data_IF_142374091449
#
_entry.id   IF_142374091449
#
_cell.length_a   1.000
_cell.length_b   1.000
_cell.length_c   1.000
_cell.angle_alpha   90.00
_cell.angle_beta   90.00
_cell.angle_gamma   90.00
#
_symmetry.space_group_name_H-M   'P 1'
#
loop_
_entity.id
_entity.type
_entity.pdbx_description
1 polymer ?
#
# COMPACT_ATOMS: atom_id res chain seq x y z
N UNK A 1 -15.44 -3.71 13.43
CA UNK A 1 -14.22 -3.35 13.45
C UNK A 1 -14.01 -3.14 11.99
N UNK A 2 -14.83 -3.36 10.66
CA UNK A 2 -14.14 -3.36 9.19
C UNK A 2 -13.98 -2.03 9.02
N UNK A 3 -14.55 -1.07 9.76
CA UNK A 3 -14.24 0.58 9.11
C UNK A 3 -12.85 1.26 9.64
N UNK A 4 -12.69 0.96 11.01
CA UNK A 4 -11.24 0.83 11.29
C UNK A 4 -9.98 0.66 10.34
N UNK A 5 -10.50 -0.58 9.95
CA UNK A 5 -9.14 -1.79 9.15
C UNK A 5 -9.65 -0.79 7.65
N UNK A 6 -10.77 -0.25 7.12
CA UNK A 6 -10.58 0.08 6.33
C UNK A 6 -10.54 1.57 5.73
N UNK A 7 -10.37 2.42 6.91
CA UNK A 7 -9.81 3.71 7.47
C UNK A 7 -8.02 3.71 6.91
N UNK A 8 -7.59 2.41 7.99
CA UNK A 8 -5.83 1.98 8.12
C UNK A 8 -5.00 1.87 6.82
N UNK A 9 -6.28 0.74 5.95
CA UNK A 9 -5.87 0.57 4.44
C UNK A 9 -6.02 1.67 3.46
N UNK A 10 -6.62 2.71 3.44
CA UNK A 10 -6.83 3.70 2.68
C UNK A 10 -6.07 4.47 2.93
N UNK A 11 -5.78 4.94 3.94
CA UNK A 11 -4.39 5.60 4.23
C UNK A 11 -3.01 5.33 3.26
N UNK A 12 -3.04 4.25 3.77
CA UNK A 12 -1.58 3.78 3.54
C UNK A 12 -1.75 3.56 2.24
N UNK A 13 -2.82 3.24 1.48
CA UNK A 13 -2.83 3.13 0.11
C UNK A 13 -2.68 4.35 -0.28
N UNK A 14 -3.07 5.58 0.44
CA UNK A 14 -2.47 6.83 -0.15
C UNK A 14 -1.34 7.60 0.56
N UNK A 15 -0.52 7.84 -1.03
CA UNK A 15 0.71 8.29 -0.43
C UNK A 15 0.91 9.41 0.35
N UNK A 16 0.04 10.71 -0.18
CA UNK A 16 -0.48 12.16 0.18
C UNK A 16 -0.21 12.45 1.36
N UNK A 17 -1.34 12.12 2.10
CA UNK A 17 -1.14 11.91 3.35
C UNK A 17 0.13 12.10 4.51
N UNK A 18 0.83 11.50 3.89
CA UNK A 18 2.21 10.97 4.61
C UNK A 18 3.15 12.24 3.97
N UNK A 19 3.02 12.53 3.07
CA UNK A 19 3.75 13.74 2.22
C UNK A 19 3.74 14.63 3.14
N UNK A 20 2.38 15.15 3.05
CA UNK A 20 1.85 16.27 3.83
C UNK A 20 2.37 16.51 5.36
N UNK A 21 2.06 15.17 6.24
CA UNK A 21 2.62 14.94 7.71
C UNK A 21 4.57 15.47 7.54
N UNK A 22 4.79 14.52 6.46
CA UNK A 22 6.46 15.13 6.10
C UNK A 22 6.67 16.39 6.06
N UNK A 23 5.97 16.81 5.25
CA UNK A 23 6.50 18.52 4.82
C UNK A 23 5.81 19.74 6.11
N UNK A 24 5.03 19.26 6.85
CA UNK A 24 4.29 19.75 7.91
C UNK A 24 5.47 19.92 8.88
N UNK A 25 5.70 18.28 9.46
CA UNK A 25 7.15 18.41 10.32
C UNK A 25 8.38 18.66 10.10
N UNK A 26 8.89 18.62 8.48
CA UNK A 26 9.59 19.46 7.70
C UNK A 26 10.14 21.03 8.25
N UNK A 27 8.97 21.45 7.94
CA UNK A 27 8.56 22.97 8.03
C UNK A 27 8.98 23.62 9.42
N UNK A 28 7.76 23.02 10.12
CA UNK A 28 7.69 23.09 11.57
C UNK A 28 9.43 22.98 12.22
N UNK A 29 9.90 22.06 12.03
CA UNK A 29 11.73 22.16 12.16
C UNK A 29 12.22 22.79 12.17
N UNK A 30 12.03 23.63 10.75
CA UNK A 30 12.82 24.98 10.37
C UNK A 30 12.45 26.00 10.75
N UNK A 31 11.31 26.05 11.49
CA UNK A 31 10.86 27.31 11.90
C UNK A 31 11.33 26.99 13.93
N UNK A 32 11.59 25.80 14.09
CA UNK A 32 11.47 26.15 15.48
C UNK A 32 12.91 25.40 16.02
N UNK A 33 14.19 25.23 14.98
CA UNK A 33 15.32 24.93 14.89
C UNK A 33 16.22 26.32 14.78
N UNK A 34 16.17 27.24 14.31
CA UNK A 34 16.87 28.22 13.75
C UNK A 34 18.10 28.32 14.69
N UNK A 35 19.59 27.81 13.98
CA UNK A 35 20.53 28.40 14.72
C UNK A 35 20.78 30.34 15.05
N UNK A 36 21.21 30.24 16.11
CA UNK A 36 21.33 31.95 16.22
C UNK A 36 23.17 31.91 16.23
N UNK A 37 23.40 33.24 15.71
CA UNK A 37 24.72 33.57 15.64
C UNK A 37 25.50 33.78 16.88
N UNK A 38 24.74 34.30 17.88
CA UNK A 38 25.22 34.20 19.26
C UNK A 38 25.22 33.31 19.84
N UNK A 39 24.50 31.81 19.19
CA UNK A 39 25.33 30.07 20.29
C UNK A 39 26.63 29.93 20.68
N UNK A 40 27.22 29.20 20.97
CA UNK A 40 28.29 28.29 21.09
C UNK A 40 28.41 27.24 19.88
N UNK A 41 29.40 27.04 19.26
CA UNK A 41 29.22 26.14 18.30
C UNK A 41 28.91 24.65 18.55
N UNK A 42 28.83 24.51 19.40
CA UNK A 42 28.39 22.73 19.62
C UNK A 42 26.65 22.47 19.83
N UNK A 43 26.15 23.77 20.17
CA UNK A 43 24.80 23.75 20.49
C UNK A 43 24.37 24.06 18.56
N UNK A 44 24.83 24.96 18.43
CA UNK A 44 24.70 25.53 16.83
C UNK A 44 24.65 23.88 15.89
N UNK A 45 25.84 22.93 15.67
CA UNK A 45 26.12 21.88 15.58
C UNK A 45 24.49 20.91 16.04
N UNK A 46 24.46 21.27 17.35
CA UNK A 46 22.94 20.20 17.62
C UNK A 46 21.79 20.12 16.99
N UNK A 47 21.31 21.87 17.24
CA UNK A 47 20.39 22.06 16.66
C UNK A 47 20.19 21.79 15.01
N UNK A 48 20.99 22.17 14.42
CA UNK A 48 21.11 22.06 12.94
C UNK A 48 20.99 20.32 12.70
N UNK A 49 21.82 19.22 13.48
CA UNK A 49 21.43 17.91 13.63
C UNK A 49 20.12 17.27 13.69
N UNK A 50 19.39 18.07 14.95
CA UNK A 50 17.90 18.30 14.66
C UNK A 50 16.93 18.69 13.51
N UNK A 51 17.22 19.94 13.37
CA UNK A 51 16.27 20.07 12.26
C UNK A 51 16.56 19.27 11.15
N UNK A 52 17.99 18.57 10.76
CA UNK A 52 18.04 17.33 9.60
C UNK A 52 17.44 16.89 9.68
N UNK A 53 17.31 16.22 10.78
CA UNK A 53 16.61 14.36 11.67
C UNK A 53 15.25 14.90 11.35
N UNK A 54 14.48 16.27 11.55
CA UNK A 54 12.96 16.15 11.07
C UNK A 54 12.42 16.14 9.35
N UNK A 55 13.38 17.24 9.49
CA UNK A 55 13.33 17.49 8.27
C UNK A 55 13.52 16.03 6.78
N UNK A 56 14.35 15.21 7.08
CA UNK A 56 14.08 13.80 6.39
C UNK A 56 12.92 12.90 6.37
N UNK A 57 12.26 13.41 7.06
CA UNK A 57 10.85 13.08 7.50
C UNK A 57 9.94 13.36 6.20
N UNK A 58 10.24 14.25 5.42
CA UNK A 58 9.64 14.49 4.20
C UNK A 58 9.92 13.62 3.21
N UNK A 59 11.11 12.97 3.36
CA UNK A 59 11.40 11.63 2.35
C UNK A 59 11.19 10.11 2.99
N UNK A 60 11.59 9.90 4.12
CA UNK A 60 11.57 8.85 4.99
C UNK A 60 10.10 8.15 5.06
N UNK A 61 9.06 9.30 5.25
CA UNK A 61 7.76 8.48 6.01
C UNK A 61 7.54 8.12 4.49
N UNK A 62 7.11 9.03 3.40
CA UNK A 62 6.13 8.57 2.18
C UNK A 62 6.94 7.07 1.74
N UNK A 63 8.71 7.01 1.89
CA UNK A 63 9.36 6.35 1.04
C UNK A 63 8.76 4.63 2.27
N UNK A 64 8.98 5.04 3.53
CA UNK A 64 8.59 3.57 4.51
C UNK A 64 6.78 3.26 4.08
N UNK A 65 6.03 4.02 3.51
CA UNK A 65 4.87 3.73 3.26
C UNK A 65 4.87 2.85 2.30
N UNK A 66 5.26 3.95 1.29
CA UNK A 66 5.12 2.71 -0.17
C UNK A 66 5.79 1.58 -0.25
N UNK A 67 7.09 1.05 0.56
CA UNK A 67 7.52 -0.03 0.37
C UNK A 67 6.85 -0.94 1.50
N UNK A 68 6.44 -0.42 2.59
CA UNK A 68 5.89 -1.18 3.50
C UNK A 68 4.37 -1.45 3.80
N UNK A 69 3.96 -0.65 2.71
CA UNK A 69 2.24 -0.19 3.44
C UNK A 69 1.82 -2.14 2.72
N UNK A 70 2.03 -2.29 1.93
CA UNK A 70 1.33 -3.95 1.48
C UNK A 70 1.89 -4.94 2.40
N UNK A 71 2.69 -4.80 3.52
CA UNK A 71 2.90 -6.10 4.74
C UNK A 71 2.06 -5.53 6.17
N UNK A 72 1.46 -4.17 5.62
CA UNK A 72 0.32 -3.98 6.96
C UNK A 72 -1.10 -4.16 6.14
N UNK A 73 -1.25 -3.51 4.77
CA UNK A 73 -2.72 -3.70 4.49
C UNK A 73 -3.17 -4.69 4.22
N UNK A 74 -2.06 -6.09 3.77
CA UNK A 74 -2.87 -7.48 3.06
C UNK A 74 -3.10 -8.27 4.62
N UNK A 75 -2.82 -8.37 5.50
CA UNK A 75 -2.49 -8.70 6.79
C UNK A 75 -4.15 -8.52 7.20
N UNK A 76 -4.36 -6.96 7.05
CA UNK A 76 -5.19 -6.69 7.70
C UNK A 76 -6.26 -6.56 7.10
N UNK A 77 -6.49 -6.55 5.81
CA UNK A 77 -7.76 -6.99 4.51
C UNK A 77 -7.83 -8.34 4.86
N UNK A 78 -6.81 -9.05 5.19
CA UNK A 78 -7.23 -10.60 5.03
C UNK A 78 -7.86 -11.51 6.11
N UNK A 79 -7.22 -10.81 7.69
CA UNK A 79 -8.19 -10.70 8.91
C UNK A 79 -9.47 -10.14 8.76
N UNK A 80 -10.12 -9.03 8.38
CA UNK A 80 -10.88 -8.44 8.83
C UNK A 80 -11.83 -8.08 7.15
N UNK A 81 -11.45 -8.58 5.89
CA UNK A 81 -12.36 -8.99 4.59
C UNK A 81 -13.07 -9.83 4.83
N UNK A 82 -14.02 -9.65 4.18
CA UNK A 82 -15.16 -11.02 3.39
C UNK A 82 -14.81 -11.63 2.29
N UNK A 83 -14.65 -12.57 2.17
CA UNK A 83 -14.29 -13.75 1.40
C UNK A 83 -15.72 -13.33 -0.02
N UNK A 84 -14.95 -13.45 -0.79
CA UNK A 84 -15.70 -13.58 -2.51
C UNK A 84 -15.00 -14.51 -3.67
N UNK A 85 -15.44 -15.01 -4.78
CA UNK A 85 -15.04 -15.41 -5.85
C UNK A 85 -15.06 -14.39 -6.63
N UNK A 86 -13.66 -14.42 -7.23
CA UNK A 86 -13.58 -13.44 -8.22
C UNK A 86 -13.12 -14.13 -9.54
N UNK A 87 -12.60 -13.88 -10.50
CA UNK A 87 -12.51 -14.03 -11.91
C UNK A 87 -11.91 -12.83 -12.58
N UNK A 88 -10.59 -13.49 -13.17
CA UNK A 88 -9.84 -12.39 -14.15
C UNK A 88 -10.96 -12.76 -15.47
N UNK A 89 -11.17 -11.45 -15.93
CA UNK A 89 -11.89 -11.06 -16.98
C UNK A 89 -10.95 -10.22 -18.22
N UNK A 90 -10.10 -9.79 -18.10
CA UNK A 90 -8.89 -9.37 -19.28
C UNK A 90 -7.54 -9.22 -18.71
N UNK A 91 -6.65 -9.60 -19.69
CA UNK A 91 -5.39 -8.97 -19.22
C UNK A 91 -4.73 -7.83 -20.16
N UNK A 92 -4.13 -6.93 -19.44
CA UNK A 92 -3.59 -6.12 -20.45
C UNK A 92 -1.93 -5.59 -19.79
N UNK A 93 -0.97 -5.70 -21.20
CA UNK A 93 0.25 -5.29 -20.90
C UNK A 93 0.51 -3.92 -20.06
N UNK A 94 1.33 -3.76 -19.87
CA UNK A 94 1.82 -2.46 -18.94
C UNK A 94 2.93 -1.99 -20.06
N UNK A 95 3.61 -0.85 -19.78
CA UNK A 95 4.94 0.26 -20.12
C UNK A 95 5.88 -0.77 -18.67
N UNK A 96 5.73 -0.90 -17.97
CA UNK A 96 6.58 -1.18 -16.81
C UNK A 96 7.27 -2.40 -16.70
N UNK A 97 8.69 -2.50 -16.82
CA UNK A 97 9.49 -3.72 -16.40
C UNK A 97 9.84 -3.99 -15.05
N UNK A 98 9.65 -4.83 -14.10
CA UNK A 98 9.89 -4.87 -12.59
C UNK A 98 11.02 -6.20 -12.85
N UNK A 99 12.32 -6.73 -12.54
CA UNK A 99 13.11 -7.65 -12.85
C UNK A 99 13.15 -8.47 -14.60
N UNK A 100 13.01 -6.82 -15.19
CA UNK A 100 13.03 -7.71 -16.97
C UNK A 100 11.82 -7.97 -17.45
N UNK A 101 10.92 -8.52 -16.58
CA UNK A 101 9.65 -9.35 -17.13
C UNK A 101 8.57 -7.69 -17.06
N UNK A 102 7.66 -7.96 -17.60
CA UNK A 102 6.05 -6.98 -17.69
C UNK A 102 5.70 -7.09 -17.04
N UNK A 103 5.11 -5.89 -16.35
CA UNK A 103 4.25 -5.97 -15.23
C UNK A 103 2.72 -6.10 -15.98
N UNK A 104 1.75 -6.74 -15.48
CA UNK A 104 0.67 -7.08 -16.00
C UNK A 104 -0.23 -5.86 -15.24
N UNK A 105 -1.18 -5.61 -16.45
CA UNK A 105 -2.67 -5.74 -15.53
C UNK A 105 -3.82 -6.55 -15.42
N UNK A 106 -4.31 -6.99 -14.46
CA UNK A 106 -5.51 -7.79 -14.86
C UNK A 106 -6.71 -7.29 -14.14
N UNK A 107 -7.38 -7.62 -15.01
CA UNK A 107 -9.08 -6.90 -14.86
C UNK A 107 -9.65 -8.05 -14.02
N UNK A 108 -10.74 -7.37 -12.72
CA UNK A 108 -11.37 -8.88 -12.27
C UNK A 108 -12.54 -8.10 -11.70
N UNK A 109 -13.09 -9.11 -11.61
CA UNK A 109 -14.71 -9.20 -11.04
C UNK A 109 -14.72 -9.69 -10.16
N UNK A 110 -16.07 -9.52 -9.23
CA UNK A 110 -16.50 -10.50 -8.58
C UNK A 110 -17.80 -9.81 -7.67
N UNK A 111 -18.29 -10.89 -6.92
CA UNK A 111 -19.82 -10.24 -6.49
C UNK A 111 -19.30 -9.84 -5.27
N UNK A 112 -20.25 -8.62 -4.74
CA UNK A 112 -20.10 -8.32 -3.12
C UNK A 112 -21.02 -8.59 -2.42
N UNK A 113 -21.22 -8.17 -1.16
CA UNK A 113 -22.11 -9.38 -0.38
C UNK A 113 -23.55 -8.40 -0.35
N UNK A 114 -23.66 -7.00 -0.93
CA UNK A 114 -24.55 -6.82 -1.23
C UNK A 114 -24.90 -7.64 -2.41
N UNK A 115 -24.93 -8.49 -3.34
CA UNK A 115 -25.02 -9.18 -4.58
C UNK A 115 -24.53 -7.96 -5.80
N UNK A 116 -24.13 -6.71 -5.37
CA UNK A 116 -23.16 -6.06 -6.78
C UNK A 116 -21.92 -6.65 -7.31
N UNK A 117 -22.00 -6.57 -8.32
CA UNK A 117 -21.27 -6.91 -9.21
C UNK A 117 -19.97 -5.82 -9.14
N UNK A 118 -18.81 -6.39 -7.99
CA UNK A 118 -17.68 -5.40 -8.61
C UNK A 118 -16.49 -5.50 -9.47
N UNK A 119 -16.78 -4.47 -10.30
CA UNK A 119 -15.15 -4.37 -11.06
C UNK A 119 -13.59 -3.72 -10.14
N UNK A 120 -12.77 -4.61 -10.47
CA UNK A 120 -11.47 -4.09 -10.57
C UNK A 120 -10.55 -4.33 -11.45
N UNK A 121 -9.17 -3.76 -10.72
CA UNK A 121 -7.83 -4.27 -11.57
C UNK A 121 -7.05 -4.29 -10.58
N UNK A 122 -5.83 -5.09 -10.64
CA UNK A 122 -4.81 -5.19 -9.69
C UNK A 122 -3.00 -5.35 -11.12
N UNK A 123 -2.05 -4.61 -10.83
CA UNK A 123 -0.70 -5.20 -11.11
C UNK A 123 -0.03 -6.38 -10.31
N UNK A 124 0.43 -6.77 -11.48
CA UNK A 124 1.15 -8.11 -10.85
C UNK A 124 2.52 -7.66 -10.25
N UNK A 125 2.76 -6.69 -9.75
CA UNK A 125 3.72 -5.80 -8.89
C UNK A 125 3.34 -4.85 -7.38
N UNK A 126 2.02 -5.08 -7.60
CA UNK A 126 1.45 -4.52 -6.09
C UNK A 126 1.26 -5.77 -5.06
N UNK A 127 1.38 -6.83 -5.19
CA UNK A 127 1.86 -8.19 -3.97
C UNK A 127 0.70 -7.88 -3.46
N UNK A 128 -0.60 -8.26 -3.92
CA UNK A 128 -2.21 -8.80 -3.43
C UNK A 128 -1.95 -10.04 -3.03
N UNK A 129 -1.13 -10.59 -3.29
CA UNK A 129 -1.26 -12.04 -2.71
C UNK A 129 -1.05 -12.97 -1.17
N UNK A 130 -1.73 -12.72 -0.17
CA UNK A 130 -1.51 -13.32 0.87
C UNK A 130 -2.62 -14.55 1.41
N UNK A 131 -1.74 -15.66 2.30
CA UNK A 131 -0.59 -15.55 2.69
C UNK A 131 0.56 -16.05 1.87
N UNK A 132 2.09 -15.36 2.00
CA UNK A 132 2.86 -15.42 0.98
C UNK A 132 3.46 -16.67 1.32
N UNK A 133 2.52 -18.04 1.38
CA UNK A 133 3.33 -19.10 2.06
C UNK A 133 3.74 -19.90 0.85
N UNK A 134 4.76 -19.63 0.39
CA UNK A 134 5.24 -20.63 -1.04
C UNK A 134 5.23 -19.83 -2.61
N UNK A 135 5.31 -20.48 -3.50
CA UNK A 135 5.24 -20.49 -4.83
C UNK A 135 4.01 -19.32 -5.49
N UNK A 136 4.44 -18.16 -5.32
CA UNK A 136 2.98 -17.12 -5.62
C UNK A 136 2.35 -17.35 -6.96
N UNK A 137 1.50 -18.44 -7.38
CA UNK A 137 0.98 -17.85 -9.24
C UNK A 137 -0.22 -17.11 -9.57
N UNK A 138 -0.28 -15.99 -9.84
CA UNK A 138 -1.41 -14.91 -10.03
C UNK A 138 -2.48 -15.36 -10.68
N UNK A 139 -3.97 -15.67 -10.82
CA UNK A 139 -4.35 -16.29 -11.85
C UNK A 139 -4.33 -15.84 -13.10
N UNK A 140 -4.99 -16.45 -14.50
CA UNK A 140 -4.72 -16.04 -15.56
C UNK A 140 -6.36 -16.04 -15.71
N UNK A 141 -6.35 -14.67 -17.36
CA UNK A 141 -7.51 -14.23 -17.68
C UNK A 141 -8.74 -15.88 -17.63
N UNK A 142 -9.81 -15.53 -17.62
CA UNK A 142 -10.94 -16.91 -17.17
C UNK A 142 -10.62 -17.95 -16.13
N UNK A 143 -9.75 -17.67 -15.23
CA UNK A 143 -9.61 -18.72 -14.33
C UNK A 143 -10.35 -17.84 -12.44
N UNK A 144 -10.85 -18.49 -11.72
CA UNK A 144 -11.70 -18.20 -10.67
C UNK A 144 -10.49 -18.23 -9.52
N UNK A 145 -11.01 -17.61 -8.53
CA UNK A 145 -10.02 -17.44 -7.38
C UNK A 145 -10.98 -16.82 -6.15
N UNK A 146 -10.46 -17.03 -5.20
CA UNK A 146 -10.87 -16.44 -3.91
C UNK A 146 -9.99 -15.22 -3.62
N UNK A 147 -10.93 -14.33 -3.18
CA UNK A 147 -10.38 -13.17 -2.76
C UNK A 147 -10.74 -12.88 -1.35
N UNK A 148 -10.72 -11.65 -0.77
CA UNK A 148 -11.01 -11.27 0.41
C UNK A 148 -10.59 -9.34 0.39
N UNK A 149 -11.92 -8.93 0.55
CA UNK A 149 -11.85 -7.08 0.47
C UNK A 149 -12.73 -6.68 1.04
N UNK A 150 -12.32 -5.45 1.78
CA UNK A 150 -12.78 -4.46 2.60
C UNK A 150 -14.45 -3.85 1.82
N UNK A 151 -15.08 -4.19 2.54
CA UNK A 151 -17.16 -3.70 2.22
C UNK A 151 -17.34 -2.71 1.85
N UNK A 152 -16.28 -1.49 2.72
CA UNK A 152 -16.37 -0.09 2.56
C UNK A 152 -15.20 0.90 1.32
N UNK A 153 -14.47 -0.43 1.07
CA UNK A 153 -13.59 0.02 0.19
C UNK A 153 -13.28 -1.32 -1.00
N UNK A 154 -14.22 -1.72 -1.79
CA UNK A 154 -14.06 -2.98 -2.16
C UNK A 154 -13.07 -2.97 -3.28
N UNK A 155 -12.63 -2.20 -4.03
CA UNK A 155 -11.40 -2.17 -5.04
C UNK A 155 -10.09 -2.84 -3.88
N UNK A 156 -9.96 -2.56 -2.80
CA UNK A 156 -9.06 -3.01 -1.94
C UNK A 156 -9.08 -4.38 -1.79
N UNK A 157 -8.34 -5.77 -2.25
CA UNK A 157 -8.66 -6.65 -2.05
C UNK A 157 -6.99 -7.78 -2.08
N UNK A 158 -7.29 -8.82 -1.63
CA UNK A 158 -6.34 -9.49 -1.25
C UNK A 158 -6.44 -11.00 -2.21
N UNK A 159 -5.54 -11.48 -2.57
CA UNK A 159 -5.74 -13.05 -3.24
C UNK A 159 -5.02 -13.85 -2.79
N UNK A 160 -6.36 -14.88 -2.52
CA UNK A 160 -5.71 -15.88 -1.12
C UNK A 160 -4.89 -16.88 -2.45
N UNK A 161 -3.93 -17.37 -1.69
CA UNK A 161 -2.86 -18.08 -1.84
C UNK A 161 -3.44 -19.26 -1.74
N UNK A 162 -4.54 -20.07 -2.68
CA UNK A 162 -5.23 -21.32 -2.62
C UNK A 162 -4.25 -21.72 -3.41
N UNK A 163 -3.25 -22.93 -3.31
CA UNK A 163 -2.41 -23.83 -4.11
C UNK A 163 -3.82 -24.23 -5.08
N UNK A 164 -3.38 -24.54 -6.28
CA UNK A 164 -4.48 -25.18 -7.68
C UNK A 164 -4.69 -26.51 -6.56
N UNK A 165 -5.78 -27.30 -6.56
CA UNK A 165 -6.50 -28.26 -6.04
C UNK A 165 -5.79 -29.11 -7.74
N UNK A 166 -4.63 -29.46 -7.66
CA UNK A 166 -4.49 -30.65 -8.80
C UNK A 166 -5.54 -32.18 -8.81
#
# INVERSE_FOLDING_TARGET
MSFVASLIVFLIKQIWPFVIIGLLVGFWATMRFQPSIQQPPAEQKRLKRLRAFFQSWVVVLPSVVYLLGSYISNPLIYYTGIEASAKVISQEQTRTLRNYERVLQMNVVFVRADGELQRSSFRTDEFNLYPKDGPAVYPRPGEEFKVRYLPKIPRYFVILNTLPIR
#
